data_IF_996704373498
#
_entry.id   IF_996704373498
#
_cell.length_a   1.000
_cell.length_b   1.000
_cell.length_c   1.000
_cell.angle_alpha   90.00
_cell.angle_beta   90.00
_cell.angle_gamma   90.00
#
_symmetry.space_group_name_H-M   'P 1'
#
loop_
_entity.id
_entity.type
_entity.pdbx_description
1 polymer ?
#
# COMPACT_ATOMS: atom_id res chain seq x y z
N UNK A 1 -23.64 6.67 -5.51
CA UNK A 1 -23.19 6.08 -6.57
C UNK A 1 -23.29 5.02 -6.07
N UNK A 2 -23.57 4.10 -6.46
CA UNK A 2 -23.34 2.52 -6.10
C UNK A 2 -21.93 1.76 -6.57
N UNK A 3 -21.52 1.06 -5.69
CA UNK A 3 -20.29 0.29 -5.85
C UNK A 3 -20.12 -0.68 -7.12
N UNK A 4 -19.30 -0.77 -7.66
CA UNK A 4 -18.74 -1.13 -9.30
C UNK A 4 -18.21 -2.96 -8.61
N UNK A 5 -17.68 -3.04 -7.48
CA UNK A 5 -17.66 -4.97 -7.22
C UNK A 5 -18.24 -4.16 -5.36
N UNK A 6 -18.62 -5.72 -5.50
CA UNK A 6 -19.06 -5.61 -3.88
C UNK A 6 -18.58 -7.16 -3.16
N UNK A 7 -17.83 -7.47 -2.14
CA UNK A 7 -17.88 -8.63 -1.72
C UNK A 7 -18.44 -8.83 0.05
N UNK A 8 -19.50 -9.51 0.13
CA UNK A 8 -20.62 -9.29 1.23
C UNK A 8 -20.24 -11.10 1.79
N UNK A 9 -19.77 -11.02 2.87
CA UNK A 9 -19.00 -11.76 4.11
C UNK A 9 -18.27 -13.05 2.97
N UNK A 10 -17.32 -12.80 2.00
CA UNK A 10 -16.80 -13.81 1.38
C UNK A 10 -15.49 -14.68 2.27
N UNK A 11 -16.02 -15.85 2.34
CA UNK A 11 -14.66 -16.86 2.72
C UNK A 11 -14.00 -17.78 1.59
N UNK A 12 -12.78 -18.05 1.61
CA UNK A 12 -12.74 -19.21 0.70
C UNK A 12 -11.55 -20.38 1.75
N UNK A 13 -11.73 -21.51 1.02
CA UNK A 13 -10.77 -22.38 2.16
C UNK A 13 -10.62 -23.17 1.00
N UNK A 14 -9.43 -23.87 1.04
CA UNK A 14 -8.63 -24.67 0.40
C UNK A 14 -8.76 -25.95 1.19
N UNK A 15 -9.22 -27.05 0.95
CA UNK A 15 -9.64 -28.30 1.87
C UNK A 15 -10.06 -28.01 3.70
N UNK A 16 -9.61 -27.97 4.80
CA UNK A 16 -10.13 -27.50 6.06
C UNK A 16 -9.33 -26.21 6.58
N UNK A 17 -8.34 -25.45 5.27
CA UNK A 17 -7.80 -24.50 5.74
C UNK A 17 -8.55 -23.01 4.80
N UNK A 18 -9.23 -22.19 6.02
CA UNK A 18 -9.51 -20.97 5.26
C UNK A 18 -8.47 -20.21 5.15
N UNK A 19 -7.88 -19.82 3.35
CA UNK A 19 -6.95 -18.60 3.05
C UNK A 19 -7.43 -17.27 2.90
N UNK A 20 -8.97 -17.07 3.06
CA UNK A 20 -9.61 -15.54 3.16
C UNK A 20 -10.92 -15.21 3.97
N UNK A 21 -11.16 -14.04 4.53
CA UNK A 21 -12.03 -13.91 5.04
C UNK A 21 -12.32 -12.57 4.93
N UNK A 22 -13.01 -11.90 4.06
CA UNK A 22 -13.74 -10.40 4.24
C UNK A 22 -14.76 -10.03 4.22
N UNK A 23 -15.37 -9.85 5.64
CA UNK A 23 -16.31 -9.46 6.39
C UNK A 23 -17.40 -8.46 4.90
N UNK A 24 -16.69 -7.34 4.68
CA UNK A 24 -17.39 -6.38 3.46
C UNK A 24 -16.28 -5.60 2.83
N UNK A 25 -16.64 -5.66 1.74
CA UNK A 25 -15.28 -4.78 0.77
C UNK A 25 -16.19 -4.46 -0.54
N UNK A 26 -15.89 -2.64 -0.81
CA UNK A 26 -16.60 -2.15 -1.62
C UNK A 26 -16.05 -0.88 -2.28
N UNK A 27 -15.94 -1.60 -4.31
CA UNK A 27 -14.89 -0.56 -4.72
C UNK A 27 -15.99 0.42 -5.38
N UNK A 28 -15.56 1.94 -5.18
CA UNK A 28 -16.91 3.01 -5.72
C UNK A 28 -16.26 3.02 -7.10
N UNK A 29 -17.23 3.49 -8.21
CA UNK A 29 -16.97 3.97 -9.47
C UNK A 29 -15.83 4.97 -9.65
N UNK A 30 -14.67 4.87 -10.40
CA UNK A 30 -13.32 5.24 -10.52
C UNK A 30 -12.50 5.56 -9.47
N UNK A 31 -12.71 4.71 -8.37
CA UNK A 31 -11.35 4.52 -7.02
C UNK A 31 -10.60 3.47 -7.76
N UNK A 32 -9.31 4.06 -6.86
CA UNK A 32 -8.01 3.02 -7.19
C UNK A 32 -8.03 2.20 -5.29
N UNK A 33 -8.36 1.30 -5.32
CA UNK A 33 -8.66 0.09 -3.87
C UNK A 33 -7.20 -0.40 -4.09
N UNK A 34 -6.02 0.34 -3.20
CA UNK A 34 -4.60 -0.73 -3.02
C UNK A 34 -5.05 -1.46 -2.07
N UNK A 35 -4.93 -3.26 -2.26
CA UNK A 35 -4.66 -3.97 -1.40
C UNK A 35 -3.35 -4.58 -0.79
N UNK A 36 -2.78 -4.27 0.13
CA UNK A 36 -1.81 -4.63 0.91
C UNK A 36 -1.55 -5.64 1.37
N UNK A 37 -0.38 -6.14 1.81
CA UNK A 37 -0.05 -6.87 2.98
C UNK A 37 0.99 -8.08 2.49
N UNK A 38 1.67 -8.93 4.16
CA UNK A 38 2.66 -10.02 3.20
C UNK A 38 2.74 -10.66 2.18
N UNK A 39 3.50 -11.94 2.06
CA UNK A 39 3.22 -12.18 1.00
C UNK A 39 2.29 -13.89 1.77
N UNK A 40 1.59 -14.38 0.66
CA UNK A 40 0.66 -15.40 1.73
C UNK A 40 -0.62 -14.72 2.20
N UNK A 41 -0.94 -13.67 2.35
CA UNK A 41 -2.03 -13.10 3.09
C UNK A 41 -3.83 -13.15 2.61
N UNK A 42 -3.68 -13.28 1.10
CA UNK A 42 -4.16 -14.14 0.66
C UNK A 42 -5.07 -13.08 -0.68
N UNK A 43 -3.83 -11.92 -1.00
CA UNK A 43 -4.08 -11.21 -1.60
C UNK A 43 -5.00 -11.69 -3.49
N UNK A 44 -4.04 -12.42 -3.94
CA UNK A 44 -4.14 -12.78 -4.79
C UNK A 44 -5.36 -13.79 -4.99
N UNK A 45 -5.78 -14.31 -3.73
CA UNK A 45 -6.97 -14.56 -3.83
C UNK A 45 -7.97 -14.53 -3.89
N UNK A 46 -8.09 -12.74 -3.31
CA UNK A 46 -8.87 -11.72 -3.27
C UNK A 46 -9.54 -11.48 -4.68
N UNK A 47 -8.53 -10.95 -5.19
CA UNK A 47 -8.45 -10.85 -6.67
C UNK A 47 -8.76 -11.51 -7.87
N UNK A 48 -8.72 -13.07 -7.96
CA UNK A 48 -9.52 -14.00 -7.97
C UNK A 48 -10.80 -14.09 -7.96
N UNK A 49 -11.00 -13.64 -6.49
CA UNK A 49 -12.68 -14.03 -5.92
C UNK A 49 -13.43 -13.05 -6.75
N UNK A 50 -12.54 -11.54 -6.68
CA UNK A 50 -13.41 -9.95 -7.52
C UNK A 50 -13.17 -10.25 -8.99
N UNK A 51 -11.97 -11.25 -9.57
CA UNK A 51 -12.29 -11.33 -10.54
C UNK A 51 -13.20 -12.38 -11.73
N UNK A 52 -14.05 -13.01 -10.63
CA UNK A 52 -14.55 -14.40 -10.87
C UNK A 52 -13.69 -15.55 -11.20
N UNK A 53 -12.73 -15.82 -11.22
CA UNK A 53 -12.07 -16.51 -11.40
C UNK A 53 -11.77 -17.82 -10.89
N UNK A 54 -12.11 -17.68 -9.15
CA UNK A 54 -12.18 -18.42 -8.34
C UNK A 54 -13.92 -18.20 -7.06
N UNK A 55 -14.83 -19.40 -6.82
CA UNK A 55 -15.82 -19.10 -6.65
C UNK A 55 -15.65 -19.01 -5.32
N UNK A 56 -16.20 -18.00 -4.32
CA UNK A 56 -15.99 -17.66 -2.82
C UNK A 56 -16.51 -19.61 -2.09
N UNK A 57 -16.01 -19.92 -0.88
CA UNK A 57 -16.71 -21.05 -0.16
C UNK A 57 -17.75 -20.84 0.42
N UNK A 58 -17.61 -19.48 0.87
CA UNK A 58 -19.37 -19.04 1.31
C UNK A 58 -19.03 -17.30 1.37
N UNK A 59 -20.22 -16.60 1.24
CA UNK A 59 -20.96 -15.37 1.26
C UNK A 59 -21.03 -14.95 -0.63
N UNK A 60 -21.03 -13.61 -0.92
CA UNK A 60 -21.13 -13.39 -2.31
C UNK A 60 -20.12 -12.51 -2.68
N UNK A 61 -19.83 -12.10 -3.98
CA UNK A 61 -19.63 -11.09 -4.84
C UNK A 61 -20.96 -10.63 -5.60
N UNK A 62 -20.90 -9.20 -5.90
CA UNK A 62 -21.70 -8.84 -6.38
C UNK A 62 -21.34 -7.39 -7.57
N UNK A 63 -21.99 -7.37 -8.78
CA UNK A 63 -21.47 -6.44 -9.84
C UNK A 63 -22.48 -5.73 -9.92
N UNK A 64 -22.37 -4.17 -10.05
CA UNK A 64 -23.25 -3.09 -9.90
C UNK A 64 -24.33 -3.20 -9.41
N UNK A 65 -24.04 -4.06 -8.02
CA UNK A 65 -25.66 -4.54 -7.18
C UNK A 65 -25.66 -5.92 -7.46
N UNK A 66 -25.63 -6.70 -8.49
CA UNK A 66 -26.01 -7.88 -9.07
C UNK A 66 -25.41 -8.94 -8.54
N UNK A 67 -25.43 -9.88 -7.96
CA UNK A 67 -24.76 -11.20 -7.31
C UNK A 67 -24.37 -11.87 -9.02
N UNK A 68 -22.89 -12.44 -8.95
CA UNK A 68 -22.22 -12.75 -9.54
C UNK A 68 -21.81 -14.15 -9.58
N UNK A 69 -21.04 -15.08 -9.90
CA UNK A 69 -20.57 -16.26 -9.72
C UNK A 69 -20.25 -16.92 -10.98
N UNK A 70 -18.56 -17.39 -10.39
CA UNK A 70 -17.60 -17.83 -11.85
C UNK A 70 -18.86 -18.28 -13.60
N UNK A 71 -19.45 -19.25 -12.53
CA UNK A 71 -20.48 -20.15 -13.55
C UNK A 71 -21.41 -19.13 -14.49
N UNK A 72 -21.75 -18.00 -13.95
CA UNK A 72 -22.73 -17.17 -15.55
C UNK A 72 -21.99 -16.14 -15.29
N UNK A 73 -20.84 -15.54 -15.12
CA UNK A 73 -20.28 -14.25 -14.69
C UNK A 73 -19.48 -13.55 -16.38
N UNK A 74 -19.58 -14.50 -17.19
CA UNK A 74 -18.29 -14.22 -18.68
C UNK A 74 -19.12 -12.73 -18.88
N UNK A 75 -20.46 -12.76 -18.88
CA UNK A 75 -20.78 -11.22 -19.56
C UNK A 75 -19.85 -10.27 -18.55
N UNK A 76 -19.84 -10.12 -17.00
CA UNK A 76 -19.33 -9.35 -16.25
C UNK A 76 -17.94 -9.86 -16.71
N UNK A 77 -17.31 -10.50 -16.73
CA UNK A 77 -16.00 -10.65 -16.92
C UNK A 77 -15.40 -9.85 -18.09
N UNK A 78 -16.27 -9.89 -19.38
CA UNK A 78 -15.86 -8.72 -20.42
C UNK A 78 -15.65 -7.73 -19.87
N UNK A 79 -16.59 -7.34 -18.60
CA UNK A 79 -16.35 -5.65 -18.59
C UNK A 79 -15.33 -5.45 -17.69
N UNK A 80 -14.17 -6.68 -17.42
CA UNK A 80 -13.20 -6.68 -16.48
C UNK A 80 -12.00 -6.94 -17.33
N UNK A 81 -10.57 -6.44 -16.98
CA UNK A 81 -9.64 -6.91 -17.64
C UNK A 81 -8.28 -6.74 -16.24
N UNK A 82 -7.72 -7.98 -16.36
CA UNK A 82 -6.75 -8.32 -15.56
C UNK A 82 -5.06 -8.24 -15.83
N UNK A 83 -4.48 -7.93 -15.09
CA UNK A 83 -2.82 -7.92 -15.32
C UNK A 83 -2.41 -8.55 -14.12
N UNK A 84 -1.71 -9.74 -14.51
CA UNK A 84 -0.69 -10.62 -13.69
C UNK A 84 0.78 -9.99 -13.25
N UNK A 85 1.59 -10.22 -12.68
CA UNK A 85 2.89 -10.20 -11.79
C UNK A 85 3.72 -10.25 -13.15
N UNK A 86 3.18 -11.41 -14.02
CA UNK A 86 4.20 -11.94 -15.42
C UNK A 86 3.62 -11.31 -16.51
N UNK A 87 4.29 -10.66 -17.23
CA UNK A 87 3.43 -10.05 -18.18
C UNK A 87 3.44 -11.32 -19.75
N UNK A 88 2.71 -12.21 -19.91
CA UNK A 88 2.07 -13.03 -19.94
C UNK A 88 1.53 -12.66 -21.68
N UNK A 89 2.67 -12.42 -22.54
CA UNK A 89 2.71 -11.96 -24.05
C UNK A 89 2.87 -13.55 -24.60
N UNK A 90 1.83 -13.22 -25.92
CA UNK A 90 2.12 -14.56 -26.54
C UNK A 90 3.28 -13.93 -27.61
N UNK A 91 3.56 -14.81 -28.71
CA UNK A 91 4.82 -15.06 -29.70
C UNK A 91 4.22 -14.04 -30.68
N UNK A 92 4.02 -12.89 -30.47
CA UNK A 92 3.48 -12.48 -31.42
C UNK A 92 3.93 -10.38 -31.28
N UNK A 93 3.62 -9.78 -32.28
CA UNK A 93 3.89 -8.41 -31.90
C UNK A 93 3.21 -7.48 -31.15
N UNK A 94 3.89 -6.55 -30.33
CA UNK A 94 3.54 -5.59 -29.73
C UNK A 94 1.66 -5.12 -30.02
N UNK A 95 1.72 -4.80 -30.87
CA UNK A 95 0.34 -4.29 -31.80
C UNK A 95 -0.55 -5.49 -31.33
N UNK A 96 0.03 -6.38 -31.77
CA UNK A 96 -0.99 -7.92 -31.65
C UNK A 96 -1.22 -8.34 -30.35
N UNK A 97 -0.60 -8.06 -29.64
CA UNK A 97 -0.68 -8.57 -28.09
C UNK A 97 -1.64 -7.72 -27.52
N UNK A 98 -1.24 -6.03 -27.94
CA UNK A 98 -2.93 -5.23 -27.56
C UNK A 98 -4.12 -5.32 -27.81
N UNK A 99 -3.79 -6.12 -29.65
CA UNK A 99 -5.25 -6.11 -30.08
C UNK A 99 -5.89 -7.34 -29.76
N UNK A 100 -5.55 -8.32 -29.18
CA UNK A 100 -5.53 -9.51 -28.79
C UNK A 100 -6.97 -9.79 -28.28
N UNK A 101 -7.28 -9.21 -26.79
CA UNK A 101 -8.53 -9.04 -26.64
C UNK A 101 -9.82 -8.43 -27.04
N UNK A 102 -9.34 -7.42 -27.95
CA UNK A 102 -10.29 -6.51 -28.87
C UNK A 102 -10.81 -7.82 -29.79
N UNK A 103 -10.20 -8.62 -30.41
CA UNK A 103 -10.13 -9.69 -32.08
C UNK A 103 -11.22 -10.63 -30.67
N UNK A 104 -10.93 -10.84 -29.60
CA UNK A 104 -11.67 -12.00 -29.33
C UNK A 104 -12.96 -11.62 -28.82
N UNK A 105 -13.40 -10.34 -28.56
CA UNK A 105 -14.61 -9.27 -27.72
C UNK A 105 -15.60 -8.93 -29.30
N UNK A 106 -14.70 -8.58 -30.54
CA UNK A 106 -15.42 -7.60 -31.22
C UNK A 106 -15.16 -8.63 -32.78
N UNK A 107 -16.26 -8.64 -33.27
CA UNK A 107 -16.38 -9.59 -34.60
C UNK A 107 -15.94 -8.76 -35.75
N UNK A 108 -15.80 -7.45 -35.66
CA UNK A 108 -15.75 -6.04 -36.25
C UNK A 108 -13.90 -5.92 -36.73
N UNK A 109 -13.55 -6.03 -37.43
CA UNK A 109 -12.11 -5.54 -37.08
C UNK A 109 -11.72 -3.75 -37.54
N UNK A 110 -12.73 -3.73 -38.12
CA UNK A 110 -12.78 -1.69 -38.72
C UNK A 110 -12.96 -1.01 -36.97
N UNK A 111 -11.81 -0.05 -36.98
CA UNK A 111 -11.85 0.67 -35.94
C UNK A 111 -11.07 -0.04 -34.67
N UNK A 112 -10.52 -0.71 -34.74
CA UNK A 112 -8.90 -1.77 -33.62
C UNK A 112 -7.83 -0.61 -33.76
N UNK A 113 -7.27 -0.26 -35.07
CA UNK A 113 -6.44 0.43 -35.53
C UNK A 113 -5.93 1.38 -34.48
N UNK A 114 -6.99 2.86 -34.66
CA UNK A 114 -6.54 3.14 -34.42
C UNK A 114 -6.74 3.48 -32.28
N UNK A 115 -7.77 2.55 -31.62
CA UNK A 115 -7.73 2.34 -30.99
C UNK A 115 -6.33 1.67 -29.81
N UNK A 116 -6.04 0.60 -30.80
CA UNK A 116 -4.71 0.43 -30.11
C UNK A 116 -3.31 1.28 -30.56
N UNK A 117 -3.32 1.82 -31.49
CA UNK A 117 -2.27 3.12 -31.31
C UNK A 117 -2.62 3.93 -30.38
N UNK A 118 -3.71 4.42 -30.12
CA UNK A 118 -3.87 5.55 -28.99
C UNK A 118 -3.56 4.81 -27.60
N UNK A 119 -3.33 3.40 -27.00
CA UNK A 119 -3.19 2.71 -26.33
C UNK A 119 -1.44 2.85 -25.81
N UNK A 120 -0.66 2.41 -27.46
CA UNK A 120 0.46 2.47 -27.37
C UNK A 120 1.01 3.61 -27.03
N UNK A 121 0.52 4.86 -27.47
CA UNK A 121 1.27 6.39 -27.56
C UNK A 121 1.12 6.30 -26.21
N UNK A 122 -0.16 6.44 -25.45
CA UNK A 122 -0.42 6.50 -23.52
C UNK A 122 0.73 5.82 -22.83
N UNK A 123 1.33 4.73 -22.69
CA UNK A 123 2.65 3.99 -22.08
C UNK A 123 3.76 4.08 -22.93
N UNK A 124 4.14 5.12 -24.10
CA UNK A 124 5.21 5.54 -24.55
C UNK A 124 5.74 4.44 -25.24
N UNK A 125 5.16 3.47 -25.43
CA UNK A 125 5.20 2.28 -26.21
C UNK A 125 5.29 2.22 -27.91
N UNK A 126 4.57 3.36 -28.79
CA UNK A 126 4.36 3.30 -29.88
C UNK A 126 5.19 2.55 -31.21
N UNK A 127 6.42 3.06 -30.68
CA UNK A 127 7.69 3.06 -32.08
C UNK A 127 7.99 1.34 -31.54
N UNK A 128 7.22 0.20 -30.67
CA UNK A 128 7.68 -0.37 -30.44
C UNK A 128 6.66 -1.32 -30.92
N UNK A 129 5.83 -0.63 -31.67
CA UNK A 129 3.95 -1.21 -32.16
C UNK A 129 4.64 -2.87 -33.18
N UNK A 130 5.61 -2.50 -34.08
CA UNK A 130 6.18 -3.54 -34.70
C UNK A 130 6.85 -4.96 -34.27
N UNK A 131 7.48 -4.68 -33.10
CA UNK A 131 8.32 -5.42 -32.01
C UNK A 131 7.81 -6.51 -32.10
N UNK A 132 8.61 -8.03 -31.95
CA UNK A 132 8.49 -8.91 -31.31
C UNK A 132 8.48 -8.88 -29.84
N UNK A 133 7.06 -9.42 -29.14
CA UNK A 133 7.16 -9.28 -27.72
C UNK A 133 8.77 -9.90 -27.04
N UNK A 134 8.77 -11.09 -27.80
CA UNK A 134 10.30 -11.97 -26.99
C UNK A 134 11.20 -11.37 -26.96
N UNK A 135 11.60 -10.13 -27.40
CA UNK A 135 12.54 -9.19 -27.30
C UNK A 135 12.44 -8.29 -26.79
N UNK A 136 11.28 -8.01 -26.01
CA UNK A 136 10.90 -6.48 -24.96
C UNK A 136 12.11 -6.89 -23.98
N UNK A 137 12.35 -5.45 -22.86
CA UNK A 137 12.69 -5.90 -21.68
C UNK A 137 11.69 -5.75 -20.95
N UNK A 138 11.65 -6.29 -19.82
CA UNK A 138 10.71 -6.42 -18.76
C UNK A 138 9.96 -4.96 -18.47
N UNK A 139 10.01 -3.65 -18.48
CA UNK A 139 9.29 -3.19 -18.29
C UNK A 139 8.91 -2.48 -19.66
N UNK A 140 9.33 -3.05 -20.87
CA UNK A 140 8.65 -2.77 -22.04
C UNK A 140 7.70 -3.36 -22.00
N UNK A 141 7.69 -4.66 -21.67
CA UNK A 141 6.69 -6.03 -21.38
C UNK A 141 5.64 -5.75 -20.43
N UNK A 142 5.88 -5.23 -19.59
CA UNK A 142 4.50 -4.94 -18.35
C UNK A 142 3.68 -3.77 -19.52
N UNK A 143 4.48 -2.66 -19.34
CA UNK A 143 3.51 -1.82 -20.57
C UNK A 143 2.92 -2.11 -21.48
N UNK A 144 3.13 -3.13 -22.36
CA UNK A 144 2.29 -4.02 -23.29
C UNK A 144 1.60 -4.74 -22.61
N UNK A 145 1.89 -5.25 -21.61
CA UNK A 145 0.62 -5.89 -20.54
C UNK A 145 -0.57 -5.18 -20.17
N UNK A 146 -0.18 -3.85 -19.68
CA UNK A 146 -1.19 -3.31 -18.99
C UNK A 146 -1.98 -2.08 -20.08
N UNK A 147 -1.26 -1.97 -21.60
CA UNK A 147 -1.90 -1.44 -22.99
C UNK A 147 -2.91 -2.46 -22.86
N UNK A 148 -2.55 -3.63 -23.31
CA UNK A 148 -3.63 -4.95 -23.41
C UNK A 148 -5.05 -5.19 -22.77
N UNK A 149 -4.75 -5.02 -21.49
CA UNK A 149 -5.69 -4.59 -20.92
C UNK A 149 -6.66 -3.40 -20.58
N UNK A 150 -5.91 -2.35 -21.17
CA UNK A 150 -6.73 -0.79 -21.02
C UNK A 150 -7.27 -0.32 -22.69
N UNK A 151 -6.46 -1.08 -23.41
CA UNK A 151 -7.22 -1.09 -24.96
C UNK A 151 -8.38 -1.36 -24.64
N UNK A 152 -9.14 -2.70 -23.90
CA UNK A 152 -10.35 -3.26 -23.62
C UNK A 152 -11.79 -2.21 -23.03
N UNK A 153 -10.75 -0.95 -22.39
CA UNK A 153 -11.56 0.13 -21.39
C UNK A 153 -12.87 -0.58 -20.61
N UNK A 154 -12.09 -1.64 -19.25
CA UNK A 154 -12.48 -2.32 -18.53
C UNK A 154 -13.74 -1.35 -17.64
N UNK A 155 -14.31 -1.78 -16.86
CA UNK A 155 -15.35 -0.78 -16.00
C UNK A 155 -14.29 -1.36 -14.63
N UNK A 156 -13.79 -2.81 -14.65
CA UNK A 156 -13.04 -2.48 -13.56
C UNK A 156 -11.97 -3.27 -13.61
N UNK A 157 -10.51 -2.71 -13.42
CA UNK A 157 -9.16 -2.73 -13.75
C UNK A 157 -8.93 -3.72 -12.64
N UNK A 158 -8.11 -5.42 -12.47
CA UNK A 158 -7.61 -6.11 -11.54
C UNK A 158 -5.76 -6.13 -11.88
N UNK A 159 -5.37 -5.46 -11.18
CA UNK A 159 -3.59 -5.52 -10.92
C UNK A 159 -3.31 -6.84 -9.99
N UNK A 160 -2.26 -7.29 -10.28
CA UNK A 160 -1.27 -8.75 -9.32
C UNK A 160 -0.15 -8.18 -9.77
N UNK A 161 0.36 -7.58 -8.40
CA UNK A 161 1.83 -7.48 -8.08
C UNK A 161 2.16 -6.68 -9.95
N UNK A 162 2.00 -5.68 -10.67
CA UNK A 162 2.17 -5.34 -11.88
C UNK A 162 3.63 -4.60 -11.97
N UNK A 163 4.43 -4.44 -10.47
CA UNK A 163 5.75 -3.84 -10.74
C UNK A 163 6.73 -4.44 -10.20
N UNK A 164 5.85 -5.69 -9.62
CA UNK A 164 6.92 -6.77 -8.99
C UNK A 164 8.39 -6.98 -9.25
N UNK A 165 8.13 -7.15 -10.88
CA UNK A 165 9.67 -7.69 -11.42
C UNK A 165 10.55 -6.46 -11.85
N UNK A 166 10.28 -5.42 -11.53
CA UNK A 166 10.76 -3.73 -12.80
C UNK A 166 12.02 -3.90 -12.06
N UNK A 167 13.22 -3.35 -12.20
CA UNK A 167 13.97 -2.13 -11.37
C UNK A 167 13.51 -1.18 -10.77
N UNK A 168 14.03 -0.07 -9.81
CA UNK A 168 13.84 0.98 -9.19
C UNK A 168 13.30 2.35 -10.25
N UNK A 169 14.00 2.69 -11.41
CA UNK A 169 13.71 3.87 -11.89
C UNK A 169 12.57 3.39 -12.98
N UNK A 170 12.14 2.13 -13.41
CA UNK A 170 11.42 2.19 -14.70
C UNK A 170 10.35 1.47 -13.72
N UNK A 171 10.32 1.56 -12.42
CA UNK A 171 8.87 1.44 -11.27
C UNK A 171 8.36 2.14 -11.03
N UNK A 172 9.02 3.44 -10.68
CA UNK A 172 8.93 4.67 -10.20
C UNK A 172 8.14 5.47 -11.16
N UNK A 173 8.83 5.49 -12.73
CA UNK A 173 8.17 5.94 -14.09
C UNK A 173 6.82 5.05 -14.21
N UNK A 174 6.82 3.89 -14.41
CA UNK A 174 5.21 3.47 -14.25
C UNK A 174 4.53 3.20 -13.67
N UNK A 175 4.84 3.44 -12.73
CA UNK A 175 3.47 3.47 -11.53
C UNK A 175 3.01 5.51 -11.49
N UNK A 176 4.15 6.56 -11.93
CA UNK A 176 3.72 7.60 -12.26
C UNK A 176 2.94 7.23 -13.72
N UNK A 177 3.17 6.90 -14.52
CA UNK A 177 2.12 7.05 -15.93
C UNK A 177 1.24 6.35 -16.06
N UNK A 178 1.42 5.00 -15.34
CA UNK A 178 -0.38 4.57 -14.59
C UNK A 178 -1.22 5.52 -14.02
N UNK A 179 -1.01 5.95 -13.38
CA UNK A 179 -1.41 6.75 -11.91
C UNK A 179 -2.30 8.03 -12.39
N UNK A 180 -1.25 8.41 -14.10
CA UNK A 180 -2.06 9.62 -14.33
C UNK A 180 -3.15 9.21 -15.56
N UNK A 181 -3.04 7.70 -16.18
CA UNK A 181 -3.76 6.72 -17.26
C UNK A 181 -5.04 6.81 -16.19
N UNK A 182 -4.98 5.94 -15.03
CA UNK A 182 -5.76 5.38 -14.25
C UNK A 182 -6.92 6.57 -14.08
N UNK A 183 -6.63 7.77 -13.58
CA UNK A 183 -7.11 9.12 -13.20
C UNK A 183 -7.71 9.91 -13.95
N UNK A 184 -7.14 9.94 -14.98
CA UNK A 184 -7.64 10.76 -16.56
C UNK A 184 -8.89 10.06 -17.28
N UNK A 185 -8.55 8.64 -16.96
CA UNK A 185 -9.78 7.94 -17.75
C UNK A 185 -10.58 7.21 -16.47
N UNK A 186 -10.70 7.65 -15.25
CA UNK A 186 -11.97 7.14 -14.18
C UNK A 186 -12.03 5.58 -13.91
N UNK A 187 -10.78 4.72 -14.13
CA UNK A 187 -10.85 3.70 -14.37
C UNK A 187 -11.09 2.77 -12.64
N UNK A 188 -12.14 2.44 -12.51
CA UNK A 188 -11.92 1.46 -11.26
C UNK A 188 -11.12 0.68 -11.13
N UNK A 189 -10.05 0.44 -10.24
CA UNK A 189 -9.21 -0.38 -9.77
C UNK A 189 -8.87 -1.23 -8.56
N UNK A 190 -8.70 -2.48 -8.46
CA UNK A 190 -8.29 -3.21 -7.34
C UNK A 190 -6.90 -3.10 -7.80
N UNK A 191 -5.91 -3.15 -7.42
CA UNK A 191 -4.35 -3.17 -7.19
C UNK A 191 -4.34 -3.99 -5.79
N UNK A 192 -3.51 -5.25 -6.01
CA UNK A 192 -2.34 -5.93 -5.50
C UNK A 192 -1.37 -6.07 -5.36
N UNK A 193 -0.66 -5.42 -3.91
CA UNK A 193 0.89 -5.18 -4.11
C UNK A 193 1.57 -5.31 -2.52
N UNK A 194 2.55 -5.84 -2.19
CA UNK A 194 3.09 -5.94 -0.72
C UNK A 194 4.24 -4.21 -0.77
N UNK A 195 4.64 -3.55 -1.79
CA UNK A 195 5.14 -2.50 -1.54
C UNK A 195 4.36 -0.91 -1.17
N UNK A 196 4.72 -0.30 -0.05
CA UNK A 196 4.34 1.11 0.41
C UNK A 196 3.87 2.00 -0.21
N UNK A 197 5.04 2.23 -0.98
CA UNK A 197 5.29 3.66 -1.88
C UNK A 197 3.98 3.73 -2.83
N UNK A 198 4.17 2.13 -3.51
CA UNK A 198 3.14 1.98 -4.67
C UNK A 198 1.57 2.37 -3.87
N UNK A 199 0.89 2.07 -2.66
CA UNK A 199 0.16 2.13 -2.29
C UNK A 199 -0.27 3.84 -1.63
N UNK A 200 0.90 4.63 -1.48
CA UNK A 200 0.91 5.92 -1.23
C UNK A 200 1.20 6.61 -2.22
N UNK A 201 1.13 6.18 -3.97
CA UNK A 201 1.30 7.17 -4.58
C UNK A 201 -0.08 6.77 -5.60
N UNK A 202 -0.41 5.70 -5.60
CA UNK A 202 -1.63 4.98 -6.78
C UNK A 202 -2.99 4.91 -5.80
N UNK A 203 -3.01 4.15 -4.85
CA UNK A 203 -4.01 4.13 -3.66
C UNK A 203 -5.51 5.66 -3.38
N UNK A 204 -6.45 5.14 -3.87
CA UNK A 204 -7.19 6.38 -3.21
C UNK A 204 -7.42 5.96 -1.42
N UNK A 205 -7.89 4.45 -1.29
CA UNK A 205 -8.06 4.02 -0.16
C UNK A 205 -7.43 2.43 -0.25
N UNK A 206 -6.72 2.07 1.02
CA UNK A 206 -5.68 1.12 1.51
C UNK A 206 -6.71 -0.40 1.67
N UNK A 207 -6.88 -1.73 1.39
CA UNK A 207 -7.06 -2.50 2.33
C UNK A 207 -6.13 -3.40 2.73
N UNK A 208 -5.71 -3.21 4.10
CA UNK A 208 -4.60 -4.14 5.09
C UNK A 208 -5.36 -5.32 5.05
N UNK A 209 -4.85 -6.72 4.57
CA UNK A 209 -4.84 -7.96 4.55
C UNK A 209 -3.67 -8.94 4.72
N UNK A 210 -3.75 -9.28 6.46
CA UNK A 210 -2.79 -10.26 6.82
C UNK A 210 -3.30 -11.82 7.27
N UNK A 211 -2.72 -12.60 6.84
CA UNK A 211 -3.38 -13.62 7.55
C UNK A 211 -5.06 -14.56 6.92
N UNK A 212 -4.89 -13.51 5.84
CA UNK A 212 -6.51 -13.84 5.30
C UNK A 212 -7.12 -13.32 5.80
N UNK A 213 -7.14 -12.26 6.78
CA UNK A 213 -8.16 -11.66 6.79
C UNK A 213 -8.01 -9.86 7.02
N UNK A 214 -9.10 -9.53 6.39
CA UNK A 214 -9.16 -8.14 6.12
C UNK A 214 -9.16 -7.28 7.72
N UNK A 215 -8.19 -6.34 7.35
CA UNK A 215 -7.94 -6.13 9.52
C UNK A 215 -8.45 -4.36 9.11
N UNK A 216 -7.64 -4.02 7.87
CA UNK A 216 -8.33 -2.42 7.66
C UNK A 216 -8.68 -1.85 6.42
N UNK A 217 -9.75 -1.18 5.98
CA UNK A 217 -9.67 -0.31 4.90
C UNK A 217 -10.01 1.37 5.10
N UNK A 218 -9.57 1.86 4.35
CA UNK A 218 -9.39 3.37 4.71
C UNK A 218 -8.99 3.86 3.59
N UNK A 219 -9.27 5.40 3.69
CA UNK A 219 -8.56 6.13 2.76
C UNK A 219 -6.69 6.23 3.03
N UNK A 220 -6.19 6.02 2.07
CA UNK A 220 -4.69 5.86 2.09
C UNK A 220 -3.87 6.78 3.15
N UNK A 221 -3.77 7.91 3.10
CA UNK A 221 -3.48 8.76 4.56
C UNK A 221 -3.70 8.28 5.84
N UNK A 222 -5.12 7.75 6.01
CA UNK A 222 -5.60 7.53 7.47
C UNK A 222 -5.11 5.95 7.99
N UNK A 223 -4.97 5.10 7.00
CA UNK A 223 -4.63 3.45 7.04
C UNK A 223 -2.76 4.20 7.73
N UNK A 224 -2.10 4.85 6.59
CA UNK A 224 -0.89 5.01 7.09
C UNK A 224 -0.35 5.75 8.93
N UNK A 225 -1.59 6.69 8.90
CA UNK A 225 -1.44 8.02 9.84
C UNK A 225 -1.60 7.13 11.03
N UNK A 226 -2.99 6.31 10.99
CA UNK A 226 -3.78 5.82 12.17
C UNK A 226 -4.19 4.36 11.93
N UNK A 227 -3.19 3.51 12.11
CA UNK A 227 -3.60 2.18 11.70
C UNK A 227 -4.64 1.84 13.12
N UNK A 228 -4.99 0.21 12.37
CA UNK A 228 -5.98 -0.10 13.30
C UNK A 228 -5.85 -0.80 14.69
N UNK A 229 -4.60 -1.17 14.06
CA UNK A 229 -3.68 -2.46 15.26
C UNK A 229 -2.22 -2.32 15.18
N UNK A 230 -1.96 -3.31 16.48
CA UNK A 230 -0.47 -3.15 16.29
C UNK A 230 0.26 -3.72 14.99
N UNK A 231 -0.75 -5.29 14.37
CA UNK A 231 -0.21 -5.62 12.83
C UNK A 231 0.04 -4.74 11.99
N UNK A 232 -1.43 -3.90 11.87
CA UNK A 232 -1.06 -3.23 10.83
C UNK A 232 -0.40 -1.85 10.67
N UNK A 233 -0.20 -1.46 12.27
CA UNK A 233 1.43 -0.26 12.23
C UNK A 233 2.41 -0.77 11.66
N UNK A 234 2.92 -2.20 12.59
CA UNK A 234 4.12 -2.21 12.16
C UNK A 234 4.22 -3.03 11.05
N UNK A 235 3.44 -3.04 9.61
CA UNK A 235 3.08 -3.33 8.43
C UNK A 235 3.45 -2.36 7.87
N UNK A 236 2.89 -1.41 7.98
CA UNK A 236 2.54 0.08 7.69
C UNK A 236 3.83 0.90 8.02
N UNK A 237 4.74 0.45 8.80
CA UNK A 237 5.97 1.02 8.81
C UNK A 237 6.42 1.69 10.43
N UNK A 238 5.10 1.45 11.15
CA UNK A 238 5.59 1.81 12.23
C UNK A 238 6.78 0.84 13.30
N UNK A 239 7.98 1.47 13.60
CA UNK A 239 8.75 0.82 14.41
C UNK A 239 8.85 0.86 15.92
N UNK A 240 8.66 2.10 16.37
CA UNK A 240 8.51 2.38 17.65
C UNK A 240 7.35 1.53 18.55
N UNK A 241 7.10 0.98 18.27
CA UNK A 241 5.85 0.58 19.56
C UNK A 241 6.20 0.18 20.81
N UNK A 242 5.56 1.39 21.99
CA UNK A 242 5.24 1.02 23.54
C UNK A 242 3.75 0.76 24.17
N UNK A 243 4.42 0.07 24.94
CA UNK A 243 3.30 -0.18 25.57
C UNK A 243 3.31 0.64 26.87
N UNK A 244 2.39 1.30 27.57
CA UNK A 244 2.50 2.48 28.70
C UNK A 244 1.60 2.88 29.40
N UNK A 245 1.28 3.38 30.14
CA UNK A 245 0.11 3.29 31.06
C UNK A 245 -0.13 5.38 30.85
N UNK A 246 -1.31 5.79 31.10
CA UNK A 246 -1.17 7.06 30.47
C UNK A 246 -1.68 7.69 31.91
N UNK A 247 -0.63 8.30 32.68
CA UNK A 247 -0.34 9.04 33.96
C UNK A 247 -1.15 10.13 34.50
N UNK A 248 -1.30 10.76 33.35
CA UNK A 248 -2.14 12.35 33.51
C UNK A 248 -2.32 13.05 31.86
N UNK A 249 -3.29 13.66 32.22
CA UNK A 249 -3.48 14.98 31.33
C UNK A 249 -2.84 16.61 31.64
N UNK A 250 -2.35 17.17 30.38
CA UNK A 250 -2.06 18.48 30.49
C UNK A 250 -2.43 19.48 29.06
N UNK A 251 -4.21 19.68 29.88
CA UNK A 251 -5.16 20.26 28.77
C UNK A 251 -5.56 19.62 27.68
N UNK A 252 -5.24 19.76 26.66
CA UNK A 252 -4.90 18.56 25.29
C UNK A 252 -4.19 17.53 25.10
N UNK A 253 -2.94 17.30 25.96
CA UNK A 253 -2.61 16.46 25.66
C UNK A 253 -2.89 15.73 26.49
N UNK A 254 -2.15 14.16 26.33
CA UNK A 254 -2.23 12.84 27.34
C UNK A 254 -0.37 12.52 27.58
N UNK A 255 -0.16 12.56 28.75
CA UNK A 255 0.62 12.36 29.27
C UNK A 255 1.49 10.77 29.64
N UNK A 256 2.15 9.95 29.15
CA UNK A 256 2.33 8.82 29.14
C UNK A 256 3.61 8.49 29.86
N UNK A 257 3.92 7.49 30.28
CA UNK A 257 5.13 6.83 30.87
C UNK A 257 5.78 6.17 30.31
N UNK A 258 6.94 6.36 29.83
CA UNK A 258 8.03 5.40 28.81
C UNK A 258 9.54 5.34 28.97
N UNK A 259 10.02 4.14 29.72
CA UNK A 259 11.14 5.03 30.29
C UNK A 259 11.46 5.30 31.48
N UNK A 260 12.23 6.45 31.47
CA UNK A 260 12.56 7.22 32.66
C UNK A 260 11.89 8.23 32.30
N UNK A 261 10.76 9.00 31.35
CA UNK A 261 10.53 9.61 31.46
C UNK A 261 8.91 9.62 31.31
N UNK A 262 8.44 11.26 30.83
CA UNK A 262 7.06 11.28 30.32
C UNK A 262 6.88 11.92 28.86
N UNK A 263 6.09 11.22 28.44
CA UNK A 263 6.07 11.76 26.57
C UNK A 263 4.65 12.08 26.65
N UNK A 264 4.41 13.05 26.11
CA UNK A 264 3.56 13.95 25.79
C UNK A 264 2.41 13.62 24.39
N UNK A 265 1.14 13.35 24.49
CA UNK A 265 0.73 12.94 23.04
C UNK A 265 -0.69 13.71 22.36
N UNK A 266 -0.63 14.08 22.05
CA UNK A 266 -2.03 15.48 20.99
C UNK A 266 -2.99 14.53 20.41
N UNK A 267 -3.27 13.28 21.74
CA UNK A 267 -4.31 12.39 21.27
C UNK A 267 -4.91 12.26 22.76
N UNK A 268 -6.34 12.16 23.00
CA UNK A 268 -7.48 11.91 24.34
C UNK A 268 -6.87 10.25 24.58
N UNK A 269 -6.41 10.43 25.50
CA UNK A 269 -6.41 8.72 26.70
C UNK A 269 -6.88 9.60 27.75
N UNK A 270 -7.45 8.21 28.88
CA UNK A 270 -7.52 8.20 30.10
C UNK A 270 -6.67 7.83 31.15
N UNK A 271 -6.21 9.03 32.05
CA UNK A 271 -5.81 8.33 33.41
C UNK A 271 -5.74 7.03 33.69
N UNK A 272 -4.72 6.51 33.95
CA UNK A 272 -4.84 4.67 34.31
C UNK A 272 -5.52 3.72 33.13
N UNK A 273 -5.19 4.61 32.19
CA UNK A 273 -5.99 3.76 30.86
C UNK A 273 -4.17 2.99 30.33
N UNK A 274 -4.74 1.88 29.54
CA UNK A 274 -3.02 1.53 29.33
C UNK A 274 -3.07 1.65 27.76
N UNK A 275 -2.16 1.77 26.95
CA UNK A 275 -2.09 2.55 25.35
C UNK A 275 -0.66 2.00 24.36
N UNK A 276 -0.65 1.70 23.34
CA UNK A 276 0.43 1.16 22.44
C UNK A 276 0.70 2.39 21.65
N UNK A 277 1.66 3.38 22.38
CA UNK A 277 2.34 4.16 21.75
C UNK A 277 3.07 4.13 20.64
N UNK A 278 2.58 4.20 19.27
CA UNK A 278 3.47 4.07 18.03
C UNK A 278 4.15 5.10 17.10
N UNK A 279 5.31 5.13 16.82
CA UNK A 279 6.41 6.52 16.76
C UNK A 279 6.77 5.73 15.28
N UNK A 280 6.78 6.30 14.35
CA UNK A 280 7.56 6.32 12.91
C UNK A 280 8.97 7.26 12.93
N UNK A 281 9.82 6.32 12.79
CA UNK A 281 11.87 6.64 12.24
C UNK A 281 11.51 7.88 12.05
N UNK A 282 10.80 8.66 10.63
CA UNK A 282 10.98 9.95 10.25
C UNK A 282 10.01 10.57 10.75
N UNK A 283 9.48 10.52 11.83
CA UNK A 283 8.82 11.39 12.68
C UNK A 283 9.85 11.71 14.12
N UNK A 284 10.94 11.56 14.22
CA UNK A 284 12.00 11.15 15.17
C UNK A 284 12.83 12.66 14.32
N UNK A 285 13.26 13.56 15.07
CA UNK A 285 14.62 14.69 14.89
C UNK A 285 15.48 14.14 15.75
N UNK A 286 16.81 14.00 15.62
CA UNK A 286 18.00 13.68 16.38
C UNK A 286 18.87 15.23 16.74
N UNK A 287 19.54 15.51 17.84
CA UNK A 287 20.21 16.63 18.08
C UNK A 287 20.90 16.32 18.99
N UNK A 288 22.66 16.30 18.48
CA UNK A 288 23.79 16.54 19.43
C UNK A 288 24.43 17.88 20.34
N UNK A 289 24.54 17.12 21.22
CA UNK A 289 24.87 17.91 22.70
C UNK A 289 23.60 17.69 23.95
N UNK A 290 24.18 17.81 25.27
CA UNK A 290 23.04 17.59 26.47
C UNK A 290 21.96 18.63 26.34
N UNK A 291 21.14 18.52 27.36
CA UNK A 291 19.81 19.17 28.04
C UNK A 291 19.65 20.29 27.15
N UNK A 292 20.57 21.31 26.53
CA UNK A 292 20.36 23.02 26.22
C UNK A 292 20.64 22.96 24.85
N UNK A 293 19.72 22.44 23.74
CA UNK A 293 20.26 22.76 22.35
C UNK A 293 18.27 23.10 21.95
N UNK A 294 18.43 24.42 21.33
CA UNK A 294 17.45 25.50 20.81
C UNK A 294 15.91 25.02 21.19
N UNK A 295 15.03 26.33 21.63
CA UNK A 295 13.87 26.21 21.42
C UNK A 295 13.45 25.53 20.62
N UNK A 296 12.33 24.48 20.25
CA UNK A 296 11.40 23.69 19.01
C UNK A 296 10.33 23.53 19.77
N UNK A 297 9.34 23.72 18.74
CA UNK A 297 7.77 23.30 18.80
C UNK A 297 8.27 21.99 19.32
N UNK A 298 9.12 20.72 19.22
CA UNK A 298 8.38 19.28 19.62
C UNK A 298 8.79 19.28 21.21
N UNK A 299 7.65 19.26 21.65
CA UNK A 299 7.34 18.68 22.96
C UNK A 299 8.25 17.54 23.67
N UNK A 300 8.07 16.32 23.23
CA UNK A 300 8.82 15.48 23.40
C UNK A 300 11.01 15.26 23.57
N UNK A 301 11.38 15.32 24.21
CA UNK A 301 12.84 15.27 24.57
C UNK A 301 13.44 14.17 25.23
N UNK A 302 14.03 13.17 24.25
CA UNK A 302 14.52 12.22 25.28
C UNK A 302 15.85 11.99 25.44
N UNK A 303 16.43 12.21 26.01
CA UNK A 303 18.34 11.67 26.35
C UNK A 303 18.00 10.25 25.91
N UNK A 304 19.38 9.87 25.29
CA UNK A 304 19.67 8.68 24.70
C UNK A 304 20.63 8.47 24.35
N UNK A 305 21.06 7.26 23.94
CA UNK A 305 22.82 6.61 23.27
C UNK A 305 22.11 6.52 21.62
N UNK A 306 23.23 6.36 20.63
CA UNK A 306 23.12 5.63 19.72
C UNK A 306 23.80 4.55 19.79
N UNK A 307 22.66 3.40 19.85
CA UNK A 307 23.32 1.96 19.44
C UNK A 307 23.67 1.20 18.74
N UNK A 308 23.04 1.55 17.36
CA UNK A 308 23.49 1.23 15.92
C UNK A 308 22.86 2.41 14.83
N UNK A 309 23.79 2.44 13.85
CA UNK A 309 23.14 2.81 12.69
C UNK A 309 23.26 1.79 11.25
N UNK A 310 22.27 1.84 11.10
CA UNK A 310 22.08 1.04 9.39
C UNK A 310 21.64 1.91 8.11
N UNK A 311 22.55 1.95 7.60
CA UNK A 311 22.45 2.62 5.95
C UNK A 311 21.34 2.13 5.62
N UNK A 312 20.42 2.89 4.92
CA UNK A 312 18.88 2.60 4.30
C UNK A 312 19.13 3.57 2.77
N UNK A 313 19.56 3.30 2.03
CA UNK A 313 19.14 4.19 0.79
C UNK A 313 20.27 5.20 0.96
N UNK A 314 19.39 6.64 0.78
CA UNK A 314 19.68 8.04 0.94
C UNK A 314 19.65 8.52 2.33
N UNK A 315 18.88 7.23 3.17
CA UNK A 315 19.28 7.64 4.62
C UNK A 315 19.72 7.05 5.78
N UNK A 316 19.88 6.88 6.96
CA UNK A 316 20.48 6.03 7.89
C UNK A 316 19.58 6.09 8.60
N UNK A 317 19.19 5.18 8.96
CA UNK A 317 18.17 4.32 10.38
C UNK A 317 19.16 4.34 11.61
N UNK A 318 18.24 5.22 12.15
CA UNK A 318 19.78 5.20 13.86
C UNK A 318 18.57 4.89 15.11
N UNK A 319 19.14 3.79 15.26
CA UNK A 319 18.69 3.24 17.10
C UNK A 319 19.35 3.70 18.26
N UNK A 320 18.20 3.34 18.69
CA UNK A 320 19.11 5.17 19.91
C UNK A 320 18.30 4.28 21.48
N UNK A 321 19.06 4.26 22.19
CA UNK A 321 18.03 3.61 23.89
C UNK A 321 17.94 5.17 24.62
N UNK A 322 16.81 5.13 24.84
CA UNK A 322 16.22 6.29 25.76
C UNK A 322 15.84 5.85 26.99
N UNK A 323 15.84 4.44 27.50
CA UNK A 323 15.53 3.72 28.42
C UNK A 323 14.18 2.89 27.83
N UNK A 324 14.31 3.05 26.82
CA UNK A 324 13.62 1.60 24.89
C UNK A 324 14.33 1.99 24.24
N UNK A 325 14.06 1.12 22.96
CA UNK A 325 14.61 1.14 21.61
C UNK A 325 13.99 2.04 21.00
N UNK A 326 14.62 3.25 20.46
CA UNK A 326 13.61 4.39 19.81
C UNK A 326 14.64 4.06 18.26
N UNK A 327 13.87 4.58 16.82
CA UNK A 327 14.27 4.33 15.38
C UNK A 327 14.27 5.35 15.22
N UNK A 328 14.99 6.31 14.28
CA UNK A 328 14.90 7.50 13.78
C UNK A 328 15.82 7.44 12.44
N UNK A 329 15.10 8.23 11.57
CA UNK A 329 14.96 8.09 10.16
C UNK A 329 15.83 9.45 9.99
N UNK A 330 17.54 9.52 9.76
CA UNK A 330 18.28 10.69 9.39
C UNK A 330 18.65 11.00 7.95
N UNK A 331 19.49 11.39 7.31
CA UNK A 331 19.99 11.67 6.02
C UNK A 331 21.82 10.82 6.44
N UNK A 332 22.49 10.90 5.47
CA UNK A 332 23.65 10.82 5.68
C UNK A 332 24.59 12.27 6.14
N UNK A 333 23.93 12.96 5.59
CA UNK A 333 24.39 14.70 5.72
C UNK A 333 24.19 14.71 7.66
N UNK A 334 23.28 14.41 8.00
CA UNK A 334 22.85 14.59 9.25
C UNK A 334 23.74 13.93 10.24
N UNK A 335 23.90 12.43 9.71
CA UNK A 335 25.15 11.45 10.48
C UNK A 335 26.17 12.34 10.23
N UNK A 336 26.70 12.53 9.23
CA UNK A 336 28.03 13.48 9.29
C UNK A 336 28.03 14.77 10.09
N UNK A 337 27.05 15.59 10.07
CA UNK A 337 27.19 17.21 10.79
C UNK A 337 27.02 16.63 12.23
N UNK A 338 26.54 15.84 12.54
CA UNK A 338 25.89 15.50 14.08
C UNK A 338 26.81 14.63 14.71
N UNK A 339 28.11 13.99 14.12
CA UNK A 339 29.07 13.41 14.33
C UNK A 339 28.46 11.91 15.09
N UNK A 340 27.26 10.92 14.15
CA UNK A 340 26.65 9.93 15.42
C UNK A 340 27.32 8.93 14.93
N UNK A 341 27.79 8.41 15.88
CA UNK A 341 28.71 7.09 16.02
C UNK A 341 27.70 6.31 16.99
N UNK A 342 27.98 4.77 16.79
CA UNK A 342 27.70 3.95 17.76
C UNK A 342 28.44 4.67 19.67
N UNK A 343 27.63 4.37 20.48
CA UNK A 343 27.90 5.22 21.98
C UNK A 343 27.73 6.70 21.91
N UNK A 344 27.61 7.12 20.86
CA UNK A 344 27.42 8.87 21.28
C UNK A 344 26.05 8.85 21.73
N UNK A 345 26.43 10.27 22.55
CA UNK A 345 24.97 10.78 23.28
C UNK A 345 24.07 11.77 22.49
N UNK A 346 22.97 11.07 22.61
CA UNK A 346 22.02 12.32 21.52
C UNK A 346 20.93 12.43 22.16
N UNK A 347 19.98 13.70 21.51
CA UNK A 347 18.37 13.85 22.22
C UNK A 347 17.57 13.88 21.09
N UNK A 348 16.92 12.54 20.92
CA UNK A 348 16.04 12.36 20.57
C UNK A 348 14.31 12.87 20.42
N UNK A 349 14.25 14.00 19.46
CA UNK A 349 12.98 15.15 19.62
C UNK A 349 11.75 14.73 18.35
N UNK A 350 10.66 14.43 19.29
CA UNK A 350 9.21 14.42 18.34
C UNK A 350 8.32 15.35 18.87
N UNK A 351 7.30 15.93 18.05
CA UNK A 351 6.03 16.31 18.60
C UNK A 351 5.25 15.76 19.00
N UNK A 352 4.22 16.05 19.79
CA UNK A 352 3.00 15.48 20.69
C UNK A 352 2.39 15.22 19.47
N UNK A 353 2.30 15.83 18.48
CA UNK A 353 1.26 15.06 16.98
C UNK A 353 1.81 13.82 16.29
N UNK A 354 2.64 13.33 16.47
CA UNK A 354 3.41 12.68 15.31
C UNK A 354 2.54 11.09 15.92
N UNK A 355 3.29 11.06 17.64
CA UNK A 355 2.52 9.71 17.76
C UNK A 355 1.27 9.22 17.79
N UNK A 356 0.54 7.98 17.37
CA UNK A 356 -0.30 7.26 17.03
C UNK A 356 -1.04 6.67 18.22
N UNK A 357 -1.78 6.73 18.93
CA UNK A 357 -2.10 5.82 20.48
C UNK A 357 -3.32 4.69 19.62
N UNK A 358 -2.79 3.41 19.79
CA UNK A 358 -3.28 1.83 19.86
C UNK A 358 -4.32 1.45 21.21
N UNK A 359 -5.82 2.16 21.14
CA UNK A 359 -6.19 1.61 22.32
C UNK A 359 -6.39 0.13 22.66
N UNK A 360 -5.80 -0.39 23.92
CA UNK A 360 -6.41 -1.94 23.60
C UNK A 360 -7.56 -2.07 23.91
N UNK A 361 -8.26 -2.74 22.66
CA UNK A 361 -10.08 -2.94 22.53
C UNK A 361 -10.00 -4.15 24.06
N UNK A 362 -10.95 -2.89 24.96
CA UNK A 362 -11.77 -4.23 26.03
C UNK A 362 -11.85 -5.22 25.50
N UNK A 363 -11.25 -6.68 26.05
CA UNK A 363 -11.49 -7.68 26.16
C UNK A 363 -12.91 -8.28 26.00
#
# INVERSE_FOLDING_TARGET
>A
MSAVVECARVAVAHGARTVLEVPSLAVAPGEILVVIGPNGAGKSTLLRVIGLLEAPTAGEVRFRGEPVTPRHGLAVRRRMASVFQEPLLIDASVRDNVALGLRFRSAEAAGLGPRVARWLDRFGIGALAARRARTLSGGEAQRVALARALVLEPELLLLDEPFAALDQPTREGLIEDLGAILRAEGITTVLVTHDRGEALALGDRVAVLMNGRLLQVDETAQVFRAPASEEVARFVGVETILHCPVIGRDGALSLLEAGPGTIEVAQPAEPGEWVRLCLRPEDVTLAAGGPAAAHSSARNRLPGRVVRLIPSGPHVRVIIDCGFPLAALVTHRSVEELHLAEGVSVTAQFKATAPHLLRSRKA
#
